data_IF_304011923541
#
_entry.id   IF_304011923541
#
_cell.length_a   1.000
_cell.length_b   1.000
_cell.length_c   1.000
_cell.angle_alpha   90.00
_cell.angle_beta   90.00
_cell.angle_gamma   90.00
#
_symmetry.space_group_name_H-M   'P 1'
#
loop_
_entity.id
_entity.type
_entity.pdbx_description
1 polymer ?
#
# COMPACT_ATOMS: atom_id res chain seq x y z
N UNK A 1 28.22 -29.88 -0.58
CA UNK A 1 28.62 -30.91 0.18
C UNK A 1 28.54 -32.25 -0.32
N UNK A 2 29.53 -32.89 -0.27
CA UNK A 2 29.05 -33.79 -2.07
C UNK A 2 28.33 -35.21 -1.66
N UNK A 3 27.71 -35.86 -2.24
CA UNK A 3 26.50 -36.88 -2.01
C UNK A 3 27.38 -38.47 -2.21
N UNK A 4 27.97 -38.75 -1.72
CA UNK A 4 28.66 -39.93 -2.01
C UNK A 4 27.16 -41.20 -1.73
N UNK A 5 27.38 -41.53 -3.12
CA UNK A 5 26.12 -42.56 -3.95
C UNK A 5 27.01 -43.69 -3.31
N UNK A 6 26.62 -44.31 -2.38
CA UNK A 6 27.02 -45.95 -2.39
C UNK A 6 26.55 -46.91 -2.98
N UNK A 7 26.94 -47.52 -4.66
CA UNK A 7 26.26 -48.21 -5.26
C UNK A 7 26.83 -49.78 -4.39
N UNK A 8 25.71 -50.55 -4.44
CA UNK A 8 25.34 -51.86 -3.66
C UNK A 8 25.44 -52.84 -4.96
N UNK A 9 26.47 -53.42 -5.31
CA UNK A 9 26.71 -54.82 -5.52
C UNK A 9 25.71 -55.97 -5.75
N UNK A 10 24.97 -56.38 -7.03
CA UNK A 10 23.94 -57.88 -6.73
C UNK A 10 25.18 -58.63 -6.93
N UNK A 11 25.19 -59.68 -6.34
CA UNK A 11 25.99 -60.86 -6.73
C UNK A 11 24.69 -61.97 -7.01
N UNK A 12 25.03 -62.17 -8.32
CA UNK A 12 24.08 -62.87 -8.57
C UNK A 12 24.64 -64.92 -8.58
N UNK A 13 23.56 -64.95 -7.22
CA UNK A 13 23.97 -66.61 -6.97
C UNK A 13 23.43 -67.22 -8.27
N UNK A 14 24.23 -68.20 -8.68
CA UNK A 14 23.94 -68.86 -10.08
C UNK A 14 23.23 -70.17 -9.38
N UNK A 15 21.78 -71.08 -10.43
CA UNK A 15 21.15 -71.97 -10.11
C UNK A 15 21.61 -73.05 -10.77
N UNK A 16 22.14 -73.95 -9.75
CA UNK A 16 22.54 -75.60 -10.61
C UNK A 16 21.23 -76.46 -10.24
N UNK A 17 20.39 -76.71 -11.78
CA UNK A 17 19.87 -77.75 -11.65
C UNK A 17 20.08 -78.90 -11.24
N UNK A 18 19.64 -79.67 -10.11
CA UNK A 18 19.42 -81.20 -9.90
C UNK A 18 18.26 -82.01 -10.77
N UNK A 19 18.27 -82.83 -11.48
CA UNK A 19 17.52 -83.21 -11.72
C UNK A 19 17.32 -84.82 -11.15
N UNK A 20 16.48 -85.08 -10.56
CA UNK A 20 16.26 -86.48 -9.76
C UNK A 20 14.95 -87.18 -9.58
N UNK A 21 14.81 -87.80 -10.29
CA UNK A 21 13.60 -89.08 -10.08
C UNK A 21 13.38 -89.71 -8.51
N UNK A 22 12.30 -90.02 -8.79
CA UNK A 22 11.48 -90.94 -7.84
C UNK A 22 10.43 -90.69 -6.75
N UNK A 23 9.06 -90.93 -7.39
CA UNK A 23 8.40 -92.15 -6.50
C UNK A 23 7.95 -91.67 -4.93
N UNK A 24 6.77 -90.87 -5.22
CA UNK A 24 6.03 -91.82 -4.66
C UNK A 24 5.59 -92.35 -2.46
N UNK A 25 4.77 -91.57 -1.78
CA UNK A 25 4.33 -91.71 -0.87
C UNK A 25 3.74 -90.98 -0.19
N UNK A 26 2.99 -89.53 -0.39
CA UNK A 26 2.37 -88.38 0.42
C UNK A 26 1.27 -88.93 1.05
N UNK A 27 1.59 -89.42 2.07
CA UNK A 27 0.27 -90.00 3.34
C UNK A 27 -0.41 -87.85 3.37
N UNK A 28 -1.41 -87.55 3.43
CA UNK A 28 -2.15 -86.40 3.72
C UNK A 28 -1.88 -86.17 5.41
N UNK A 29 -0.24 -85.82 5.95
CA UNK A 29 0.25 -85.40 6.83
C UNK A 29 -0.09 -84.04 6.93
N UNK A 30 -0.59 -83.06 7.61
CA UNK A 30 -0.43 -81.46 7.85
C UNK A 30 -0.80 -80.63 7.15
N UNK A 31 -1.31 -80.57 6.62
CA UNK A 31 -2.28 -79.38 5.90
C UNK A 31 -3.22 -78.60 6.51
N UNK A 32 -3.80 -78.67 8.07
CA UNK A 32 -3.82 -77.92 8.77
C UNK A 32 -3.00 -77.49 9.99
N UNK A 33 -2.10 -78.18 9.92
CA UNK A 33 -0.56 -77.14 10.32
C UNK A 33 0.34 -76.18 9.58
N UNK A 34 0.10 -76.53 8.30
CA UNK A 34 0.48 -75.53 7.07
C UNK A 34 -0.40 -74.15 7.45
N UNK A 35 -1.69 -74.63 7.34
CA UNK A 35 -2.04 -73.21 8.01
C UNK A 35 -2.28 -72.54 8.90
N UNK A 36 -2.01 -72.82 10.16
CA UNK A 36 -1.53 -72.51 11.23
C UNK A 36 -0.04 -71.50 11.19
N UNK A 37 0.94 -72.15 10.67
CA UNK A 37 1.89 -71.59 10.06
C UNK A 37 1.90 -70.65 9.42
N UNK A 38 0.83 -70.89 8.29
CA UNK A 38 0.89 -69.69 7.27
C UNK A 38 -0.13 -68.18 7.81
N UNK A 39 -0.68 -68.30 8.74
CA UNK A 39 -1.23 -67.34 9.33
C UNK A 39 -0.79 -66.62 10.69
N UNK A 40 0.38 -66.90 11.22
CA UNK A 40 1.33 -66.91 12.10
C UNK A 40 2.47 -65.80 11.12
N UNK A 41 3.01 -66.27 10.13
CA UNK A 41 3.48 -65.81 9.10
C UNK A 41 3.21 -64.60 8.41
N UNK A 42 1.35 -64.33 8.11
CA UNK A 42 1.12 -63.65 8.06
C UNK A 42 0.66 -62.33 9.27
N UNK A 43 -0.06 -62.87 10.56
CA UNK A 43 0.39 -61.86 11.42
C UNK A 43 1.67 -61.28 11.72
N UNK A 44 2.72 -62.29 11.62
CA UNK A 44 3.96 -61.49 11.63
C UNK A 44 4.58 -60.39 10.57
N UNK A 45 3.85 -60.24 9.72
CA UNK A 45 4.31 -59.62 8.27
C UNK A 45 3.48 -58.17 8.36
N UNK A 46 2.03 -58.54 9.09
CA UNK A 46 1.16 -57.53 9.09
C UNK A 46 1.76 -56.32 10.29
N UNK A 47 2.44 -56.96 11.67
CA UNK A 47 2.95 -56.32 12.82
C UNK A 47 4.20 -55.69 11.96
N UNK A 48 4.85 -56.43 10.75
CA UNK A 48 5.94 -55.39 10.32
C UNK A 48 5.59 -54.52 9.46
N UNK A 49 4.49 -54.60 8.77
CA UNK A 49 4.39 -53.47 8.25
C UNK A 49 3.49 -52.47 8.71
N UNK A 50 3.19 -52.37 9.88
CA UNK A 50 2.21 -51.06 10.58
C UNK A 50 3.42 -50.84 11.56
N UNK A 51 4.49 -51.45 12.11
CA UNK A 51 5.69 -50.85 12.21
C UNK A 51 6.31 -49.71 11.34
N UNK A 52 6.18 -50.38 10.41
CA UNK A 52 7.42 -49.57 8.83
C UNK A 52 5.96 -48.50 8.81
N UNK A 53 5.08 -48.74 8.63
CA UNK A 53 3.96 -47.72 8.35
C UNK A 53 3.86 -46.26 9.96
N UNK A 54 4.34 -47.02 11.17
CA UNK A 54 4.80 -46.11 11.85
C UNK A 54 5.86 -45.32 12.27
N UNK A 55 6.75 -45.92 11.63
CA UNK A 55 8.14 -45.43 11.70
C UNK A 55 8.01 -44.23 10.21
N UNK A 56 7.30 -44.42 9.10
CA UNK A 56 7.31 -43.49 8.11
C UNK A 56 7.09 -42.33 8.61
N UNK A 57 5.71 -42.55 9.47
CA UNK A 57 4.46 -41.69 9.67
C UNK A 57 5.83 -40.24 10.71
N UNK A 58 6.50 -40.83 11.92
CA UNK A 58 7.21 -40.51 13.06
C UNK A 58 8.70 -39.72 11.58
N UNK A 59 9.04 -40.32 10.83
CA UNK A 59 9.96 -39.64 9.83
C UNK A 59 9.48 -38.26 9.26
N UNK A 60 8.66 -38.71 9.17
CA UNK A 60 8.08 -37.20 8.25
C UNK A 60 7.54 -36.45 9.16
N UNK A 61 6.92 -36.93 10.72
CA UNK A 61 7.38 -35.59 11.47
C UNK A 61 7.92 -34.81 12.14
N UNK A 62 9.16 -35.76 12.11
CA UNK A 62 10.39 -35.17 12.50
C UNK A 62 10.74 -34.48 11.45
N UNK A 63 10.85 -34.54 10.10
CA UNK A 63 11.23 -33.92 9.05
C UNK A 63 10.73 -32.42 8.96
N UNK A 64 9.43 -32.44 9.34
CA UNK A 64 8.66 -31.16 9.24
C UNK A 64 9.29 -30.31 10.83
N UNK A 65 9.19 -31.33 12.04
CA UNK A 65 9.52 -29.88 13.14
C UNK A 65 11.06 -29.38 12.91
N UNK A 66 11.68 -30.62 12.09
CA UNK A 66 13.40 -29.78 11.79
C UNK A 66 13.09 -28.59 11.14
N UNK A 67 12.07 -28.64 9.59
CA UNK A 67 11.74 -27.33 9.26
C UNK A 67 11.22 -26.14 9.54
N UNK A 68 9.97 -26.53 10.73
CA UNK A 68 9.97 -25.22 11.43
C UNK A 68 10.50 -24.66 12.89
N UNK A 69 11.42 -25.64 13.02
CA UNK A 69 12.78 -25.07 13.63
C UNK A 69 13.69 -24.42 12.66
N UNK A 70 13.98 -24.70 11.89
CA UNK A 70 15.02 -23.92 11.04
C UNK A 70 14.33 -22.41 10.55
N UNK A 71 12.96 -22.51 9.89
CA UNK A 71 12.45 -21.57 9.55
C UNK A 71 11.83 -20.42 10.36
N UNK A 72 11.26 -20.99 12.33
CA UNK A 72 11.28 -20.05 13.11
C UNK A 72 12.69 -19.62 13.81
N UNK A 73 14.17 -19.85 13.52
CA UNK A 73 15.28 -19.53 13.87
C UNK A 73 15.96 -18.38 12.81
N UNK A 74 15.61 -18.87 11.49
CA UNK A 74 16.05 -17.65 10.35
C UNK A 74 15.32 -16.45 10.61
N UNK A 75 13.95 -16.51 11.38
CA UNK A 75 12.70 -15.78 11.21
C UNK A 75 13.38 -14.60 12.47
N UNK A 76 13.81 -15.19 13.69
CA UNK A 76 14.43 -14.89 14.74
C UNK A 76 15.95 -14.04 14.09
N UNK A 77 16.45 -14.71 13.86
CA UNK A 77 17.82 -14.05 12.89
C UNK A 77 17.22 -12.69 12.19
N UNK A 78 16.55 -12.58 11.27
CA UNK A 78 16.76 -11.56 10.31
C UNK A 78 15.80 -10.79 11.45
N UNK A 79 14.86 -10.58 12.51
CA UNK A 79 14.47 -9.93 13.37
C UNK A 79 15.70 -9.19 14.26
N UNK A 80 16.64 -9.84 14.28
CA UNK A 80 17.68 -9.13 15.12
C UNK A 80 18.69 -8.54 14.52
N UNK A 81 18.68 -8.74 12.90
CA UNK A 81 20.10 -7.80 12.18
C UNK A 81 18.55 -6.90 12.29
N UNK A 82 17.64 -6.63 11.37
CA UNK A 82 16.31 -5.60 11.80
C UNK A 82 16.75 -4.57 12.57
N UNK A 83 17.12 -5.20 13.58
CA UNK A 83 17.44 -4.09 14.93
C UNK A 83 18.82 -3.89 15.17
N UNK A 84 19.74 -4.78 14.82
CA UNK A 84 21.20 -4.19 14.82
C UNK A 84 21.12 -2.65 14.10
N UNK A 85 20.03 -3.23 12.59
CA UNK A 85 20.74 -2.08 11.38
C UNK A 85 19.90 -0.96 11.88
N UNK A 86 18.70 -1.05 12.85
CA UNK A 86 17.90 0.24 13.48
C UNK A 86 18.92 1.32 14.13
N UNK A 87 19.61 0.20 15.35
CA UNK A 87 20.97 0.59 16.26
C UNK A 87 21.80 1.53 15.33
N UNK A 88 22.67 1.00 14.60
CA UNK A 88 23.17 1.29 13.83
C UNK A 88 23.26 2.87 13.34
N UNK A 89 21.65 2.81 12.60
CA UNK A 89 21.13 4.35 12.06
C UNK A 89 20.96 5.32 13.15
N UNK A 90 20.93 5.11 14.56
CA UNK A 90 20.13 5.47 15.81
C UNK A 90 21.66 6.03 16.42
N UNK A 91 22.57 5.30 16.43
CA UNK A 91 24.42 5.54 16.31
C UNK A 91 25.16 6.37 15.46
N UNK A 92 24.72 6.23 14.04
CA UNK A 92 25.18 7.31 12.94
C UNK A 92 23.90 8.89 13.02
N UNK A 93 23.26 8.48 13.61
CA UNK A 93 22.48 10.63 14.09
C UNK A 93 23.49 10.65 15.15
N UNK A 94 23.59 10.11 16.40
CA UNK A 94 24.41 10.12 17.66
C UNK A 94 25.43 10.94 17.32
N UNK A 95 26.13 9.81 16.12
CA UNK A 95 27.30 10.52 15.82
C UNK A 95 27.58 11.96 15.23
N UNK A 96 26.20 12.13 14.28
CA UNK A 96 26.50 13.51 14.09
C UNK A 96 25.39 14.77 14.66
N UNK A 97 25.33 14.14 16.17
CA UNK A 97 24.85 15.42 16.93
C UNK A 97 26.43 15.73 17.60
N UNK A 98 27.14 14.38 17.92
CA UNK A 98 28.68 14.39 18.71
C UNK A 98 29.40 15.61 17.69
N UNK A 99 29.85 15.42 16.50
CA UNK A 99 30.07 16.25 16.03
C UNK A 99 29.68 17.76 15.55
N UNK A 100 28.16 18.20 15.77
CA UNK A 100 27.95 19.27 16.02
C UNK A 100 28.28 19.93 17.44
N UNK A 101 28.43 19.15 18.16
CA UNK A 101 29.00 19.69 19.91
C UNK A 101 30.46 19.98 20.12
N UNK A 102 30.99 18.68 19.38
CA UNK A 102 32.55 19.33 19.23
C UNK A 102 32.96 20.65 18.39
N UNK A 103 31.93 20.54 17.35
CA UNK A 103 32.74 22.34 16.28
C UNK A 103 32.62 22.98 17.61
N UNK A 104 31.23 23.19 17.80
CA UNK A 104 31.07 24.12 18.98
C UNK A 104 32.10 24.17 20.23
N UNK A 105 32.25 23.37 20.30
CA UNK A 105 33.26 23.14 22.01
C UNK A 105 35.03 23.87 21.07
N UNK A 106 35.31 23.52 19.68
CA UNK A 106 36.34 23.54 18.88
C UNK A 106 36.56 25.05 18.68
N UNK A 107 35.57 25.68 19.01
CA UNK A 107 35.26 26.99 18.27
C UNK A 107 35.20 26.97 16.79
N UNK A 108 35.15 25.79 16.36
CA UNK A 108 34.77 25.71 14.84
C UNK A 108 33.53 26.08 14.41
N UNK A 109 32.68 25.84 15.43
CA UNK A 109 31.09 26.71 15.08
C UNK A 109 30.75 27.41 15.41
N UNK A 110 31.88 28.18 16.81
CA UNK A 110 31.52 29.81 17.48
C UNK A 110 31.99 30.40 16.65
N UNK A 111 31.80 31.30 15.44
CA UNK A 111 31.34 32.15 15.18
C UNK A 111 29.93 32.52 15.63
N UNK A 112 29.70 33.48 16.83
CA UNK A 112 28.87 33.87 16.85
C UNK A 112 27.76 34.54 16.13
N UNK A 113 26.87 34.33 15.58
CA UNK A 113 26.07 34.97 14.96
C UNK A 113 25.60 35.67 15.63
N UNK A 114 25.92 37.24 15.10
CA UNK A 114 25.13 38.77 15.15
C UNK A 114 24.36 38.45 13.67
N UNK A 115 23.00 37.86 14.36
CA UNK A 115 22.25 37.95 13.32
C UNK A 115 21.67 38.89 12.37
N UNK A 116 22.31 40.12 12.83
CA UNK A 116 21.55 41.46 12.39
C UNK A 116 22.41 41.55 10.84
N UNK A 117 23.53 40.72 10.23
CA UNK A 117 24.22 41.11 8.97
C UNK A 117 24.13 39.80 8.33
N UNK A 118 23.62 38.05 8.57
CA UNK A 118 23.94 37.30 8.18
C UNK A 118 22.99 36.39 7.10
N UNK A 119 22.80 37.14 6.25
CA UNK A 119 22.38 36.34 4.71
C UNK A 119 22.84 35.14 4.16
N UNK A 120 22.48 33.89 4.66
CA UNK A 120 22.96 33.29 3.76
C UNK A 120 23.40 33.36 2.97
N UNK A 121 24.83 33.14 2.94
CA UNK A 121 26.21 33.73 1.83
C UNK A 121 25.22 32.77 0.49
N UNK A 122 25.30 33.99 -0.38
CA UNK A 122 24.43 32.91 -1.95
C UNK A 122 25.45 32.06 -2.41
N UNK A 123 27.21 31.74 -1.86
CA UNK A 123 28.24 30.88 -1.61
C UNK A 123 28.03 29.63 -1.12
N UNK A 124 27.22 29.88 0.33
CA UNK A 124 26.99 28.39 1.32
C UNK A 124 25.51 28.25 0.52
N UNK A 125 24.46 28.67 0.14
CA UNK A 125 23.54 28.13 -0.01
C UNK A 125 23.79 27.32 -2.12
N UNK A 126 24.85 28.46 -2.55
CA UNK A 126 25.72 27.21 -3.82
C UNK A 126 26.01 26.34 -3.20
N UNK A 127 27.12 25.97 -2.14
CA UNK A 127 27.79 24.95 -1.73
C UNK A 127 26.86 23.61 -1.50
N UNK A 128 25.87 23.98 -0.87
CA UNK A 128 24.57 22.80 -0.85
C UNK A 128 23.78 22.26 -1.59
N UNK A 129 23.49 23.12 -2.60
CA UNK A 129 23.00 23.02 -4.24
C UNK A 129 23.54 22.40 -4.86
N UNK A 130 25.00 22.43 -4.65
CA UNK A 130 26.66 21.86 -5.46
C UNK A 130 26.47 20.27 -5.09
N UNK A 131 25.91 19.86 -3.40
CA UNK A 131 26.25 18.49 -2.92
C UNK A 131 25.60 17.48 -4.04
N UNK A 132 26.40 16.84 -5.25
CA UNK A 132 26.61 15.79 -6.16
C UNK A 132 25.74 14.93 -5.28
N UNK A 133 25.95 14.05 -3.93
CA UNK A 133 24.98 13.26 -3.37
C UNK A 133 23.47 13.09 -2.80
N UNK A 134 23.56 14.74 -2.67
CA UNK A 134 22.14 15.10 -2.11
C UNK A 134 21.51 15.22 -3.76
N UNK A 135 21.86 16.47 -4.22
CA UNK A 135 20.83 15.79 -5.98
C UNK A 135 21.29 14.92 -6.40
N UNK A 136 21.89 13.85 -6.45
CA UNK A 136 21.91 11.94 -6.56
C UNK A 136 20.19 12.00 -6.35
N UNK A 137 20.68 11.83 -5.19
CA UNK A 137 19.44 10.92 -3.94
C UNK A 137 17.96 11.73 -4.37
N UNK A 138 18.00 13.05 -4.16
CA UNK A 138 16.66 13.58 -4.84
C UNK A 138 16.56 13.25 -6.04
N UNK A 139 17.05 12.87 -7.15
CA UNK A 139 17.10 12.82 -8.40
C UNK A 139 15.96 11.44 -8.56
N UNK A 140 17.28 10.25 -7.61
CA UNK A 140 16.82 8.77 -7.01
C UNK A 140 15.42 9.00 -6.78
N UNK A 141 15.03 10.01 -5.72
CA UNK A 141 13.59 9.71 -5.23
C UNK A 141 12.48 10.08 -6.18
N UNK A 142 12.94 11.32 -7.17
CA UNK A 142 11.99 11.59 -8.09
C UNK A 142 11.82 10.52 -9.14
N UNK A 143 12.68 9.87 -9.49
CA UNK A 143 12.77 8.85 -10.20
C UNK A 143 11.84 7.62 -9.97
N UNK A 144 11.82 7.10 -8.82
CA UNK A 144 10.86 6.77 -8.39
C UNK A 144 9.63 6.69 -7.84
N UNK A 145 9.37 8.18 -7.80
CA UNK A 145 7.80 8.54 -7.76
C UNK A 145 7.34 8.42 -9.19
N UNK A 146 8.57 9.01 -10.03
CA UNK A 146 7.70 8.87 -11.40
C UNK A 146 7.60 7.60 -12.08
N UNK A 147 8.28 6.46 -12.16
CA UNK A 147 7.80 5.59 -12.24
C UNK A 147 6.74 4.77 -11.75
N UNK A 148 6.49 4.83 -10.59
CA UNK A 148 4.92 4.69 -9.71
C UNK A 148 4.04 5.43 -10.19
N UNK A 149 4.35 6.78 -10.58
CA UNK A 149 2.94 7.06 -11.45
C UNK A 149 2.60 6.96 -12.61
N UNK A 150 3.69 6.31 -13.36
CA UNK A 150 3.92 6.05 -14.54
C UNK A 150 3.38 4.50 -14.49
N UNK A 151 3.54 3.76 -13.54
CA UNK A 151 2.90 2.48 -13.62
C UNK A 151 1.28 2.79 -13.58
N UNK A 152 0.92 3.22 -12.46
CA UNK A 152 -0.67 3.75 -11.97
C UNK A 152 -1.35 4.33 -12.81
N UNK A 153 -0.45 5.28 -13.79
CA UNK A 153 -1.27 5.58 -14.80
C UNK A 153 -1.73 4.60 -15.73
N UNK A 154 -0.62 3.69 -16.05
CA UNK A 154 -0.86 2.17 -17.34
C UNK A 154 -2.08 1.90 -16.78
N UNK A 155 -2.37 1.36 -15.25
CA UNK A 155 -3.45 0.92 -15.09
C UNK A 155 -4.79 1.87 -15.11
N UNK A 156 -4.73 3.23 -15.01
CA UNK A 156 -5.76 3.49 -15.42
C UNK A 156 -6.13 3.53 -16.64
N UNK A 157 -5.32 3.78 -17.87
CA UNK A 157 -5.62 4.32 -19.13
C UNK A 157 -5.35 2.83 -20.13
N UNK A 158 -5.07 1.67 -19.73
CA UNK A 158 -5.95 0.50 -20.65
C UNK A 158 -7.35 0.49 -20.42
N UNK A 159 -8.04 1.39 -21.41
CA UNK A 159 -9.26 0.98 -21.73
C UNK A 159 -10.15 -0.34 -23.08
N UNK A 160 -8.82 -0.57 -23.31
CA UNK A 160 -9.21 -2.02 -24.13
C UNK A 160 -9.58 -2.95 -23.16
N UNK A 161 -11.06 -3.62 -23.45
CA UNK A 161 -11.20 -4.38 -22.90
C UNK A 161 -10.95 -5.67 -24.00
N UNK A 162 -10.35 -6.63 -23.71
CA UNK A 162 -10.20 -8.17 -24.39
C UNK A 162 -12.08 -7.90 -23.86
N UNK A 163 -12.79 -8.15 -24.54
CA UNK A 163 -13.94 -8.53 -24.43
C UNK A 163 -14.14 -10.34 -24.03
N UNK A 164 -14.82 -10.13 -22.83
CA UNK A 164 -14.88 -12.08 -22.53
C UNK A 164 -14.03 -12.63 -21.46
N UNK A 165 -13.86 -11.87 -20.71
CA UNK A 165 -13.87 -12.73 -19.14
C UNK A 165 -14.48 -12.11 -18.13
N UNK A 166 -15.62 -12.96 -17.87
CA UNK A 166 -16.63 -11.79 -17.42
C UNK A 166 -16.05 -11.89 -15.55
N UNK A 167 -16.73 -10.76 -15.45
CA UNK A 167 -16.46 -10.02 -14.41
C UNK A 167 -17.78 -10.39 -13.55
N UNK A 168 -17.68 -11.54 -13.10
CA UNK A 168 -18.83 -11.80 -11.91
C UNK A 168 -18.97 -10.39 -11.14
N UNK A 169 -20.73 -10.55 -11.45
CA UNK A 169 -20.81 -8.99 -10.37
C UNK A 169 -21.62 -9.90 -9.28
N UNK A 170 -20.25 -9.90 -8.50
CA UNK A 170 -21.35 -10.56 -7.01
C UNK A 170 -22.17 -9.50 -6.54
N UNK A 171 -23.25 -9.33 -7.14
CA UNK A 171 -24.10 -8.18 -6.25
C UNK A 171 -25.85 -9.09 -5.55
N UNK A 172 -25.43 -10.30 -5.60
CA UNK A 172 -27.03 -10.83 -5.42
C UNK A 172 -26.55 -12.44 -4.60
N UNK A 173 -25.48 -12.74 -4.65
CA UNK A 173 -25.25 -14.51 -4.30
C UNK A 173 -25.33 -14.16 -2.13
N UNK A 174 -26.52 -14.12 -1.61
CA UNK A 174 -26.25 -14.37 -0.26
C UNK A 174 -25.53 -14.79 0.95
N UNK A 175 -25.26 -14.23 1.34
CA UNK A 175 -24.72 -14.69 2.93
C UNK A 175 -25.54 -14.21 4.33
N UNK A 176 -26.37 -14.98 4.01
CA UNK A 176 -27.28 -15.22 5.44
C UNK A 176 -25.75 -16.36 6.50
N UNK A 177 -24.93 -15.57 6.87
CA UNK A 177 -24.66 -16.15 7.80
C UNK A 177 -25.33 -16.65 9.21
N UNK A 178 -25.75 -17.32 9.36
CA UNK A 178 -26.50 -17.92 10.56
C UNK A 178 -25.01 -18.52 11.63
N UNK A 179 -24.87 -17.62 12.69
CA UNK A 179 -24.59 -18.25 13.02
C UNK A 179 -25.04 -19.11 14.39
N UNK A 180 -25.21 -20.23 14.08
CA UNK A 180 -25.89 -21.05 15.89
C UNK A 180 -25.25 -22.27 15.45
N UNK A 181 -24.29 -22.41 16.93
CA UNK A 181 -24.73 -23.37 17.86
C UNK A 181 -24.76 -24.98 17.62
N UNK A 182 -23.41 -25.91 17.64
CA UNK A 182 -23.04 -27.33 18.72
C UNK A 182 -23.51 -28.54 17.98
N UNK A 183 -22.64 -29.31 17.78
CA UNK A 183 -22.02 -30.71 18.09
C UNK A 183 -22.89 -31.77 17.27
N UNK A 184 -21.64 -32.77 17.39
CA UNK A 184 -21.39 -34.16 16.98
C UNK A 184 -22.83 -34.82 15.85
N UNK A 185 -21.93 -34.91 14.70
CA UNK A 185 -22.25 -36.56 14.47
C UNK A 185 -21.01 -36.90 13.36
N UNK A 186 -20.67 -38.06 13.71
CA UNK A 186 -19.88 -39.26 13.35
C UNK A 186 -20.41 -39.79 11.72
N UNK A 187 -19.97 -39.91 10.47
CA UNK A 187 -20.14 -41.05 9.48
C UNK A 187 -19.09 -40.88 7.74
N UNK A 188 -19.10 -41.83 7.95
CA UNK A 188 -17.39 -42.16 7.10
C UNK A 188 -18.00 -41.76 5.62
N UNK A 189 -17.08 -41.70 4.91
CA UNK A 189 -16.48 -42.75 3.88
C UNK A 189 -17.28 -41.78 1.78
N UNK A 190 -16.01 -41.14 1.88
CA UNK A 190 -15.58 -41.46 -0.41
C UNK A 190 -14.20 -40.63 0.09
N UNK A 191 -13.66 -41.40 -0.88
CA UNK A 191 -12.35 -41.91 -1.83
C UNK A 191 -11.98 -40.56 -2.37
N UNK A 192 -10.73 -40.21 -3.08
CA UNK A 192 -10.25 -39.13 -3.47
C UNK A 192 -9.72 -38.32 -4.88
N UNK A 193 -8.95 -36.84 -4.70
CA UNK A 193 -8.83 -36.71 -6.10
C UNK A 193 -9.32 -35.56 -6.66
N UNK A 194 -9.47 -34.02 -6.32
CA UNK A 194 -8.77 -33.12 -7.30
C UNK A 194 -8.52 -32.34 -6.56
N UNK A 195 -6.89 -32.43 -6.66
CA UNK A 195 -5.99 -30.91 -6.60
C UNK A 195 -6.63 -29.63 -7.46
N UNK A 196 -7.64 -29.07 -6.72
CA UNK A 196 -7.56 -28.06 -6.41
C UNK A 196 -6.98 -27.08 -5.21
N UNK A 197 -5.72 -27.17 -4.83
CA UNK A 197 -4.84 -26.21 -4.11
C UNK A 197 -5.31 -24.78 -4.60
N UNK A 198 -6.46 -24.40 -4.44
CA UNK A 198 -6.72 -22.74 -4.56
C UNK A 198 -5.95 -22.09 -2.97
N UNK A 199 -4.55 -21.99 -3.56
CA UNK A 199 -3.81 -21.63 -2.79
C UNK A 199 -4.03 -20.55 -1.71
N UNK A 200 -3.96 -21.12 -0.75
CA UNK A 200 -4.42 -20.21 0.67
C UNK A 200 -3.89 -18.61 0.82
N UNK A 201 -4.43 -17.88 -0.11
CA UNK A 201 -4.41 -16.16 0.78
C UNK A 201 -3.38 -15.85 0.70
N UNK A 202 -2.30 -15.53 -0.38
CA UNK A 202 -1.35 -14.50 -0.06
C UNK A 202 -2.41 -13.11 0.70
N UNK A 203 -2.21 -12.73 1.58
CA UNK A 203 -2.77 -11.66 1.61
C UNK A 203 -2.16 -10.50 1.10
N UNK A 204 -3.34 -9.76 0.09
CA UNK A 204 -2.73 -8.48 -0.66
C UNK A 204 -2.26 -7.12 0.75
N UNK A 205 -1.37 -7.59 1.47
CA UNK A 205 -0.32 -6.74 2.21
C UNK A 205 0.55 -5.89 1.26
N UNK A 206 0.30 -6.38 0.23
CA UNK A 206 0.86 -5.24 -0.76
C UNK A 206 -0.04 -4.47 -1.52
N UNK A 207 -1.21 -4.31 -1.67
CA UNK A 207 -2.05 -3.50 -1.86
C UNK A 207 -2.00 -2.34 -1.91
N UNK A 208 -1.64 -1.24 -3.05
CA UNK A 208 -0.95 0.27 -2.85
C UNK A 208 -2.22 0.98 -3.69
N UNK A 209 -2.74 1.71 -2.81
CA UNK A 209 -4.49 2.82 -3.80
C UNK A 209 -3.27 3.04 -4.74
N UNK A 210 -3.85 3.58 -6.14
CA UNK A 210 -3.39 4.34 -6.97
C UNK A 210 -2.98 5.82 -6.95
N UNK A 211 -1.92 5.89 -7.17
CA UNK A 211 -1.71 7.57 -6.66
C UNK A 211 -1.96 8.33 -8.05
N UNK A 212 -1.92 8.20 -9.30
CA UNK A 212 -2.20 8.70 -11.04
C UNK A 212 -3.81 8.87 -10.72
N UNK A 213 -4.62 8.51 -9.70
CA UNK A 213 -5.98 8.87 -10.07
C UNK A 213 -6.16 10.40 -9.44
N UNK A 214 -7.17 11.31 -10.35
CA UNK A 214 -7.42 12.62 -10.14
C UNK A 214 -8.56 13.19 -9.91
N UNK A 215 -9.72 12.30 -10.59
CA UNK A 215 -10.79 12.34 -10.58
C UNK A 215 -11.90 11.68 -9.53
N UNK A 216 -13.02 12.38 -9.39
CA UNK A 216 -13.85 11.35 -8.04
C UNK A 216 -14.30 10.06 -8.86
N UNK A 217 -14.65 10.38 -10.08
CA UNK A 217 -15.38 9.17 -10.97
C UNK A 217 -13.84 8.06 -10.60
N UNK A 218 -12.63 8.09 -10.87
CA UNK A 218 -11.83 7.69 -10.85
C UNK A 218 -11.45 6.62 -9.12
N UNK A 219 -11.72 7.74 -8.49
CA UNK A 219 -11.89 7.41 -6.90
C UNK A 219 -12.81 6.34 -6.51
N UNK A 220 -14.06 6.63 -7.40
CA UNK A 220 -15.30 5.85 -6.65
C UNK A 220 -15.35 4.71 -8.02
N UNK A 221 -14.29 4.43 -8.69
CA UNK A 221 -14.06 3.05 -9.65
C UNK A 221 -13.41 2.48 -8.40
N UNK A 222 -12.11 2.84 -8.32
CA UNK A 222 -11.07 1.99 -7.32
C UNK A 222 -12.24 1.24 -6.61
N UNK A 223 -12.68 2.11 -5.92
CA UNK A 223 -13.56 1.50 -4.51
C UNK A 223 -14.65 0.70 -4.30
N UNK A 224 -15.11 1.32 -5.58
CA UNK A 224 -16.61 0.30 -5.73
C UNK A 224 -16.44 -1.24 -6.37
N UNK A 225 -15.56 -0.72 -7.70
CA UNK A 225 -15.25 -1.82 -8.79
C UNK A 225 -14.30 -2.17 -8.52
N UNK A 226 -12.96 -1.59 -8.40
CA UNK A 226 -11.30 -2.09 -8.60
C UNK A 226 -10.86 -1.59 -9.75
N UNK A 227 -9.64 -1.44 -9.97
CA UNK A 227 -9.11 -1.26 -11.21
C UNK A 227 -8.73 -2.83 -11.94
N UNK A 228 -7.91 -3.13 -12.88
CA UNK A 228 -7.90 -4.09 -13.85
C UNK A 228 -7.13 -4.91 -13.25
N UNK A 229 -7.03 -6.13 -12.79
CA UNK A 229 -6.65 -7.22 -12.14
C UNK A 229 -6.14 -6.71 -10.42
N UNK A 230 -7.10 -5.73 -10.09
CA UNK A 230 -7.03 -5.57 -9.03
C UNK A 230 -8.39 -5.46 -7.93
N UNK A 231 -8.06 -5.87 -7.06
CA UNK A 231 -9.85 -5.59 -6.28
C UNK A 231 -10.10 -4.83 -6.10
N UNK A 232 -11.23 -4.66 -5.53
CA UNK A 232 -12.07 -3.31 -4.93
C UNK A 232 -11.87 -2.88 -3.45
N UNK A 233 -11.35 -1.45 -3.41
CA UNK A 233 -11.27 -1.00 -1.81
C UNK A 233 -11.94 -1.17 -0.96
N UNK A 234 -13.50 -1.49 -1.62
CA UNK A 234 -14.36 -2.22 -0.77
C UNK A 234 -14.34 -3.55 -0.21
N UNK A 235 -14.17 -4.71 -1.37
CA UNK A 235 -13.54 -6.07 -0.87
C UNK A 235 -12.61 -5.86 0.22
N UNK A 236 -11.64 -4.92 0.05
CA UNK A 236 -10.30 -5.07 0.89
C UNK A 236 -10.63 -4.85 1.82
N UNK A 237 -11.78 -3.70 2.11
CA UNK A 237 -11.99 -3.49 3.74
C UNK A 237 -12.72 -4.35 4.31
N UNK A 238 -13.61 -5.01 3.52
CA UNK A 238 -14.78 -5.64 4.18
C UNK A 238 -14.24 -7.20 4.59
N UNK A 239 -12.96 -7.56 3.66
CA UNK A 239 -12.35 -8.74 3.85
C UNK A 239 -11.45 -9.04 5.10
N UNK A 240 -10.11 -7.75 4.64
CA UNK A 240 -8.86 -7.54 5.54
C UNK A 240 -9.13 -6.18 6.32
N UNK A 241 -10.32 -5.40 6.88
CA UNK A 241 -10.33 -4.55 7.62
C UNK A 241 -9.10 -3.56 7.31
N UNK A 242 -8.69 -3.43 8.66
CA UNK A 242 -7.39 -2.47 9.10
C UNK A 242 -5.72 -3.15 8.45
N UNK A 243 -5.58 -3.94 7.91
CA UNK A 243 -4.54 -4.65 7.65
C UNK A 243 -4.10 -4.63 6.08
N UNK A 244 -4.76 -4.65 5.51
CA UNK A 244 -4.22 -4.23 3.75
C UNK A 244 -3.79 -2.47 3.83
N UNK A 245 -4.09 -1.85 4.70
CA UNK A 245 -3.63 -0.49 5.03
C UNK A 245 -2.27 -0.50 6.07
N UNK A 246 -1.97 -1.06 6.09
CA UNK A 246 -0.50 -0.98 6.77
C UNK A 246 0.64 -0.25 7.21
N UNK A 247 0.20 0.52 6.21
CA UNK A 247 1.63 1.14 5.66
C UNK A 247 0.71 2.25 5.97
N UNK A 248 1.70 3.58 6.97
CA UNK A 248 1.19 4.97 7.40
C UNK A 248 0.57 5.67 6.13
N UNK A 249 1.48 5.64 4.83
CA UNK A 249 0.58 6.43 3.69
C UNK A 249 -0.48 6.00 3.18
N UNK A 250 -0.58 4.86 3.46
CA UNK A 250 -1.78 4.21 2.68
C UNK A 250 -3.35 4.31 3.76
N UNK A 251 -2.94 4.47 5.27
CA UNK A 251 -3.65 4.88 5.78
C UNK A 251 -4.64 6.50 5.48
N UNK A 252 -3.31 7.21 5.81
CA UNK A 252 -3.85 9.33 5.05
C UNK A 252 -4.42 8.95 4.26
N UNK A 253 -4.22 8.37 2.89
CA UNK A 253 -4.70 8.47 1.65
C UNK A 253 -6.15 7.86 1.26
N UNK A 254 -6.24 6.49 2.02
CA UNK A 254 -7.81 5.87 2.47
C UNK A 254 -8.46 6.98 3.08
N UNK A 255 -7.97 7.76 4.20
CA UNK A 255 -8.86 8.36 4.87
C UNK A 255 -9.01 9.86 4.24
N UNK A 256 -8.30 9.98 3.25
CA UNK A 256 -8.60 10.84 2.73
C UNK A 256 -9.54 10.83 1.33
N UNK A 257 -9.84 9.71 1.07
CA UNK A 257 -10.95 9.29 -0.50
C UNK A 257 -12.01 8.54 0.55
N UNK A 258 -12.45 7.82 1.50
CA UNK A 258 -13.28 8.08 2.42
C UNK A 258 -14.11 9.21 2.68
N UNK A 259 -13.07 9.75 3.12
CA UNK A 259 -14.65 11.24 2.75
C UNK A 259 -15.33 11.80 1.43
N UNK A 260 -14.44 11.14 0.94
CA UNK A 260 -15.27 11.74 -0.77
C UNK A 260 -16.09 10.64 -0.77
N UNK A 261 -15.87 9.36 -0.73
CA UNK A 261 -16.95 8.13 -0.80
C UNK A 261 -18.15 8.56 0.52
N UNK A 262 -17.64 8.87 1.39
CA UNK A 262 -18.94 9.19 2.29
C UNK A 262 -19.46 10.21 1.59
N UNK A 263 -19.21 10.92 1.45
CA UNK A 263 -20.03 12.20 0.51
C UNK A 263 -20.94 11.53 -0.10
N UNK A 264 -20.08 11.15 -1.64
CA UNK A 264 -21.20 10.28 -2.37
C UNK A 264 -22.27 9.31 -1.86
N UNK A 265 -21.99 8.67 -0.72
CA UNK A 265 -23.13 8.04 -0.32
C UNK A 265 -23.97 8.77 0.20
N UNK A 266 -23.67 9.53 1.42
CA UNK A 266 -24.40 10.14 2.11
C UNK A 266 -25.52 10.78 0.62
N UNK A 267 -25.04 11.64 -0.46
CA UNK A 267 -25.86 12.05 -1.60
C UNK A 267 -26.83 11.24 -2.19
N UNK A 268 -26.25 10.04 -2.32
CA UNK A 268 -27.41 9.11 -3.17
C UNK A 268 -27.87 7.91 -1.55
N UNK A 269 -27.62 8.56 -0.63
CA UNK A 269 -28.78 7.80 0.32
C UNK A 269 -29.69 8.89 0.65
N UNK A 270 -29.49 9.64 0.49
CA UNK A 270 -30.33 11.52 1.40
C UNK A 270 -30.54 12.45 0.29
N UNK A 271 -30.59 12.07 -0.78
CA UNK A 271 -30.74 13.02 -2.00
C UNK A 271 -31.56 14.25 -1.15
N UNK A 272 -32.63 14.20 -0.86
CA UNK A 272 -33.71 15.52 -0.26
C UNK A 272 -32.36 16.77 0.09
N UNK A 273 -31.57 16.18 0.93
CA UNK A 273 -31.23 17.06 2.00
C UNK A 273 -30.19 17.83 1.07
N UNK A 274 -29.91 17.46 -0.19
CA UNK A 274 -29.21 18.54 -1.13
C UNK A 274 -29.96 18.76 -2.31
N UNK A 275 -31.45 19.24 -2.28
CA UNK A 275 -32.65 19.39 -3.36
C UNK A 275 -32.26 18.19 -4.65
N UNK A 276 -31.81 17.14 -4.40
CA UNK A 276 -31.46 16.25 -5.62
C UNK A 276 -33.02 15.29 -5.60
N UNK A 277 -33.64 14.98 -6.69
CA UNK A 277 -34.58 14.02 -7.01
C UNK A 277 -35.05 12.78 -6.09
N UNK A 278 -35.51 11.72 -5.72
CA UNK A 278 -35.74 10.78 -4.82
C UNK A 278 -35.05 9.75 -5.60
N UNK A 279 -34.12 8.90 -5.14
CA UNK A 279 -34.06 7.64 -5.79
C UNK A 279 -32.49 8.19 -7.00
N UNK A 280 -31.97 8.73 -7.17
CA UNK A 280 -30.79 9.17 -7.76
C UNK A 280 -29.60 8.01 -7.78
N UNK A 281 -29.31 7.31 -8.69
CA UNK A 281 -28.36 6.46 -9.25
C UNK A 281 -26.56 6.92 -8.50
N UNK A 282 -25.99 5.85 -8.63
CA UNK A 282 -24.52 5.96 -7.24
C UNK A 282 -24.07 6.41 -8.78
N UNK A 283 -24.32 7.10 -10.32
CA UNK A 283 -23.47 7.22 -10.94
C UNK A 283 -23.64 8.76 -11.02
N UNK A 284 -25.00 9.51 -10.82
CA UNK A 284 -25.25 10.60 -10.81
C UNK A 284 -24.95 11.19 -9.30
N UNK A 285 -24.89 10.53 -8.32
CA UNK A 285 -24.05 11.10 -7.32
C UNK A 285 -22.50 11.26 -7.47
N UNK A 286 -21.90 10.23 -8.12
CA UNK A 286 -20.10 10.22 -8.53
C UNK A 286 -20.13 11.85 -8.98
N UNK A 287 -21.18 12.00 -10.11
CA UNK A 287 -20.98 13.16 -11.05
C UNK A 287 -21.47 14.49 -10.40
N UNK A 288 -22.56 14.23 -9.68
CA UNK A 288 -22.48 15.61 -8.54
C UNK A 288 -21.65 15.95 -8.02
N UNK A 289 -20.53 15.14 -7.14
CA UNK A 289 -19.01 15.34 -6.72
C UNK A 289 -18.33 15.91 -7.20
N UNK A 290 -18.37 15.23 -8.35
CA UNK A 290 -17.12 15.81 -9.53
C UNK A 290 -17.92 17.18 -9.88
N UNK A 291 -18.86 17.29 -9.96
CA UNK A 291 -18.84 18.90 -10.52
C UNK A 291 -18.75 20.03 -9.27
N UNK A 292 -19.00 19.33 -8.06
CA UNK A 292 -18.36 20.20 -7.12
C UNK A 292 -16.62 20.17 -7.16
N UNK A 293 -16.10 19.21 -7.84
CA UNK A 293 -14.98 19.42 -7.50
C UNK A 293 -14.46 20.34 -8.81
N UNK A 294 -15.27 20.28 -9.92
CA UNK A 294 -14.59 20.76 -11.46
C UNK A 294 -15.27 22.44 -11.27
N UNK A 295 -16.00 22.80 -10.45
CA UNK A 295 -16.58 24.54 -10.42
C UNK A 295 -17.74 24.69 -9.42
N UNK A 296 -18.58 23.92 -9.65
CA UNK A 296 -20.15 23.86 -8.34
C UNK A 296 -19.40 24.21 -7.04
N UNK A 297 -18.40 25.25 -6.70
CA UNK A 297 -18.27 25.43 -5.44
C UNK A 297 -17.65 26.36 -5.20
N UNK A 298 -17.76 27.25 -3.99
CA UNK A 298 -17.35 28.31 -3.55
C UNK A 298 -15.94 28.27 -2.93
N UNK A 299 -14.78 27.48 -3.14
CA UNK A 299 -13.67 27.25 -2.17
C UNK A 299 -13.05 28.56 -2.39
N UNK A 300 -12.62 29.30 -1.22
CA UNK A 300 -12.56 30.28 -0.94
C UNK A 300 -13.25 31.83 -1.54
N UNK A 301 -13.97 31.53 -2.01
CA UNK A 301 -15.49 32.54 -2.76
C UNK A 301 -15.10 32.61 -3.76
N UNK A 302 -14.67 31.74 -4.81
CA UNK A 302 -14.45 31.45 -5.98
C UNK A 302 -14.58 30.50 -6.60
N UNK A 303 -15.34 30.16 -7.88
CA UNK A 303 -15.51 28.83 -8.31
C UNK A 303 -14.15 28.24 -9.08
N UNK A 304 -13.50 27.38 -8.16
CA UNK A 304 -12.40 26.79 -8.10
C UNK A 304 -12.34 25.17 -8.75
N UNK A 305 -11.52 24.86 -9.86
CA UNK A 305 -11.19 23.64 -9.94
C UNK A 305 -10.15 22.95 -9.22
N UNK A 306 -11.00 22.16 -8.20
CA UNK A 306 -9.96 21.89 -6.78
C UNK A 306 -9.41 20.38 -7.35
N UNK A 307 -8.19 20.18 -6.69
CA UNK A 307 -7.52 18.72 -6.62
C UNK A 307 -8.61 17.59 -5.68
N UNK A 308 -8.34 16.57 -5.87
CA UNK A 308 -8.96 15.77 -4.60
C UNK A 308 -8.83 16.40 -3.58
N UNK A 309 -7.58 16.61 -3.08
CA UNK A 309 -7.26 17.25 -1.65
C UNK A 309 -7.68 17.93 -1.30
N UNK A 310 -7.56 19.23 -2.19
CA UNK A 310 -8.55 20.24 -1.99
C UNK A 310 -9.97 19.65 -1.55
N UNK A 311 -10.56 18.85 -2.19
CA UNK A 311 -12.17 18.58 -2.62
C UNK A 311 -11.88 18.17 -0.92
N UNK A 312 -11.49 17.17 -0.31
CA UNK A 312 -11.09 16.41 0.69
C UNK A 312 -10.94 17.68 2.04
N UNK A 313 -10.50 18.65 1.90
CA UNK A 313 -10.64 19.77 2.53
C UNK A 313 -11.90 20.34 2.80
N UNK A 314 -12.36 20.79 1.76
CA UNK A 314 -13.29 21.70 1.15
C UNK A 314 -15.15 20.19 2.00
N UNK A 315 -14.86 19.12 2.03
CA UNK A 315 -16.32 18.30 2.56
C UNK A 315 -15.54 18.39 3.92
N UNK A 316 -14.58 18.20 4.73
CA UNK A 316 -13.95 18.13 5.93
C UNK A 316 -14.26 19.27 6.78
N UNK A 317 -14.06 20.39 6.12
CA UNK A 317 -14.13 21.46 7.01
C UNK A 317 -15.66 22.43 6.68
N UNK A 318 -16.66 21.30 5.85
CA UNK A 318 -18.16 21.67 5.95
C UNK A 318 -18.47 23.16 5.00
N UNK A 319 -17.21 23.34 4.36
CA UNK A 319 -17.61 24.23 2.96
C UNK A 319 -18.19 24.27 2.42
N UNK A 320 -19.03 23.10 2.06
CA UNK A 320 -20.28 22.83 0.99
C UNK A 320 -21.41 23.52 1.55
N UNK A 321 -22.37 24.30 0.39
CA UNK A 321 -23.15 24.75 0.47
C UNK A 321 -24.10 23.34 -0.52
N UNK A 322 -25.49 23.80 0.11
CA UNK A 322 -26.82 22.78 -1.05
C UNK A 322 -26.61 23.28 -2.05
N UNK A 323 -26.32 24.42 -2.33
CA UNK A 323 -26.57 25.09 -3.94
C UNK A 323 -25.15 24.82 -4.90
N UNK A 324 -24.23 23.90 -3.81
CA UNK A 324 -22.98 23.14 -4.73
C UNK A 324 -23.32 22.05 -5.76
N UNK A 325 -24.59 21.29 -4.99
CA UNK A 325 -24.75 20.08 -5.24
C UNK A 325 -26.21 20.06 -6.50
N UNK A 326 -25.26 19.79 -7.56
CA UNK A 326 -26.47 19.56 -8.87
C UNK A 326 -25.84 19.05 -10.02
N UNK A 327 -26.42 18.25 -10.77
CA UNK A 327 -25.90 17.04 -11.37
C UNK A 327 -25.44 18.28 -12.84
N UNK A 328 -25.89 19.40 -13.42
CA UNK A 328 -25.11 20.13 -14.29
C UNK A 328 -23.99 20.89 -13.19
N UNK A 329 -22.91 21.25 -14.05
CA UNK A 329 -21.57 21.68 -14.01
C UNK A 329 -22.25 23.21 -14.50
N UNK A 330 -22.63 24.08 -13.33
CA UNK A 330 -22.83 25.49 -14.00
C UNK A 330 -21.69 26.29 -14.49
N UNK A 331 -21.02 26.53 -14.06
CA UNK A 331 -19.53 27.23 -14.36
C UNK A 331 -17.78 26.19 -14.09
N UNK A 332 -17.19 26.05 -15.48
CA UNK A 332 -16.30 25.22 -15.01
C UNK A 332 -14.88 26.12 -13.91
N UNK A 333 -15.25 25.73 -12.86
CA UNK A 333 -13.59 26.27 -12.30
C UNK A 333 -12.37 26.56 -12.86
N UNK A 334 -11.54 27.88 -12.45
CA UNK A 334 -10.07 27.80 -12.61
C UNK A 334 -9.35 26.93 -11.51
N UNK A 335 -8.04 26.25 -12.15
CA UNK A 335 -7.08 25.96 -10.79
C UNK A 335 -6.95 27.33 -9.86
N UNK A 336 -6.89 27.01 -8.59
CA UNK A 336 -6.48 28.02 -8.08
C UNK A 336 -4.85 29.08 -8.63
N UNK A 337 -4.16 28.31 -8.59
CA UNK A 337 -2.87 28.99 -9.17
C UNK A 337 -3.02 29.95 -9.98
N UNK A 338 -3.64 29.61 -10.94
CA UNK A 338 -4.34 30.61 -12.30
C UNK A 338 -4.72 31.82 -11.92
N UNK A 339 -6.05 31.73 -10.77
CA UNK A 339 -6.46 32.62 -10.18
C UNK A 339 -5.90 33.77 -9.46
N UNK A 340 -4.59 32.96 -8.00
CA UNK A 340 -3.54 33.91 -7.70
C UNK A 340 -2.75 34.37 -8.91
N UNK A 341 -2.34 33.90 -9.62
CA UNK A 341 -1.18 34.28 -10.59
C UNK A 341 -2.27 35.92 -11.00
N UNK A 342 -2.97 35.20 -11.71
CA UNK A 342 -3.93 36.62 -12.33
C UNK A 342 -4.10 37.96 -11.19
N UNK A 343 -4.64 37.39 -9.90
CA UNK A 343 -4.53 38.70 -8.22
C UNK A 343 -3.14 39.55 -8.83
N UNK A 344 -2.00 38.76 -8.31
CA UNK A 344 -0.97 39.43 -8.35
C UNK A 344 -0.46 39.87 -10.21
N UNK A 345 -0.43 39.81 -11.01
CA UNK A 345 -1.20 40.80 -12.36
C UNK A 345 -1.61 41.92 -12.09
N UNK A 346 -2.78 41.86 -11.68
CA UNK A 346 -3.77 42.79 -11.16
C UNK A 346 -3.47 44.15 -10.11
N UNK A 347 -2.41 43.98 -9.10
CA UNK A 347 -2.01 44.26 -7.97
C UNK A 347 -0.97 45.05 -8.74
N UNK A 348 0.55 44.32 -9.40
CA UNK A 348 1.65 45.15 -10.30
C UNK A 348 0.89 46.21 -11.14
N UNK A 349 -0.63 45.90 -12.14
CA UNK A 349 -0.57 46.83 -12.99
C UNK A 349 -1.24 48.31 -12.14
N UNK A 350 -1.99 48.22 -10.83
CA UNK A 350 -2.23 49.10 -10.36
C UNK A 350 -1.25 50.09 -9.44
N UNK A 351 -0.33 49.34 -8.94
CA UNK A 351 1.09 50.00 -8.32
C UNK A 351 1.57 50.98 -9.42
N UNK A 352 1.67 50.47 -10.60
CA UNK A 352 2.51 51.31 -11.78
C UNK A 352 1.33 52.61 -12.51
N UNK A 353 0.25 52.72 -12.01
CA UNK A 353 -1.04 53.55 -12.62
C UNK A 353 -1.00 54.87 -11.58
N UNK A 354 -0.21 54.65 -10.31
CA UNK A 354 -0.38 55.68 -9.26
C UNK A 354 1.18 56.47 -9.49
N UNK A 355 1.67 56.39 -9.93
CA UNK A 355 3.19 56.89 -10.39
C UNK A 355 3.26 58.06 -11.28
N UNK A 356 2.58 58.59 -11.63
CA UNK A 356 2.33 59.49 -13.11
C UNK A 356 1.15 61.14 -12.72
N UNK A 357 1.56 61.40 -11.43
CA UNK A 357 1.23 62.83 -11.59
C UNK A 357 2.21 63.26 -10.37
N UNK A 358 2.85 63.87 -11.33
CA UNK A 358 3.43 64.89 -10.84
C UNK A 358 3.41 66.25 -10.25
N UNK A 359 3.21 66.76 -8.70
CA UNK A 359 2.69 67.97 -9.00
C UNK A 359 3.93 69.25 -9.40
N UNK A 360 3.66 69.94 -10.61
CA UNK A 360 4.37 71.05 -11.07
C UNK A 360 4.72 72.34 -9.82
N UNK A 361 6.23 71.69 -9.63
CA UNK A 361 6.82 72.43 -8.89
C UNK A 361 6.91 74.15 -9.70
N UNK A 362 5.80 74.65 -9.04
CA UNK A 362 5.75 76.09 -8.60
C UNK A 362 6.99 76.96 -7.85
N UNK A 363 8.37 76.83 -8.21
CA UNK A 363 9.62 78.17 -8.03
C UNK A 363 9.46 79.23 -8.07
N UNK A 364 9.27 79.81 -6.60
CA UNK A 364 9.75 81.37 -6.36
C UNK A 364 9.46 81.33 -4.84
N UNK A 365 10.34 81.92 -4.45
CA UNK A 365 10.33 83.20 -3.25
C UNK A 365 10.35 82.09 -1.69
N UNK A 366 11.13 82.22 -0.96
CA UNK A 366 11.20 83.71 -0.56
C UNK A 366 12.80 83.39 0.96
N UNK A 367 13.54 84.50 0.85
CA UNK A 367 15.00 84.54 1.87
C UNK A 367 14.26 84.25 3.40
N UNK A 368 15.70 84.27 4.26
CA UNK A 368 15.62 84.81 5.58
C UNK A 368 15.98 83.30 6.30
N UNK A 369 17.60 83.46 6.57
CA UNK A 369 18.07 84.33 7.79
C UNK A 369 17.22 83.99 8.48
N UNK A 370 17.31 83.62 10.15
CA UNK A 370 18.49 83.72 10.78
C UNK A 370 18.97 82.58 11.85
N UNK A 371 20.11 81.93 12.08
CA UNK A 371 20.92 81.99 13.14
C UNK A 371 20.46 82.41 14.91
N UNK A 372 20.10 81.12 15.51
CA UNK A 372 20.59 81.45 17.18
C UNK A 372 20.94 80.00 17.13
N UNK A 373 22.24 79.68 18.15
CA UNK A 373 22.75 79.08 18.86
C UNK A 373 21.99 79.18 20.58
N UNK A 374 21.88 78.07 21.39
CA UNK A 374 22.35 78.05 22.53
C UNK A 374 22.53 77.15 23.30
N UNK A 375 23.67 76.80 23.10
CA UNK A 375 24.15 75.91 24.88
C UNK A 375 23.44 76.13 25.97
N UNK A 376 23.04 75.00 26.86
CA UNK A 376 24.07 74.81 28.08
C UNK A 376 23.35 73.85 29.08
N UNK A 377 23.77 72.69 29.53
CA UNK A 377 23.30 72.21 30.68
C UNK A 377 22.98 71.35 31.20
#
# INVERSE_FOLDING_TARGET
MPNDIHEYRRDTFGIQRNDGEDVECREPINELDQASFQALVLDQITRIQEQNELIKTRVIQLEKEQEDFYLSTSRRLDNGFREVEKCTKEMSSIKEVFKEIVGIMTGDRVQFLDHSSENVTSEEAQAISSSQLLAENFANHRRRQFNDYIHDRRVLERDECPSTLEVKREEDAAWRQDCTTSQQSSFQGHEPDQDLEYSNSHIPTNYRLNRAIHTVTDVAREYFEGLRGQPSVMYLERRYGTHWRSKPSERTFFAKRMQIINKINDIKENPERYGMPPGISRKQAIRVVENVRLGNNSFYGHSTRMTLNQLYIYLTKKMDKTEDYNLTLKEHGKPRRDLLSRERLKDSNNTSATQTTEPGIDERSRAGETNHGESNS
#
